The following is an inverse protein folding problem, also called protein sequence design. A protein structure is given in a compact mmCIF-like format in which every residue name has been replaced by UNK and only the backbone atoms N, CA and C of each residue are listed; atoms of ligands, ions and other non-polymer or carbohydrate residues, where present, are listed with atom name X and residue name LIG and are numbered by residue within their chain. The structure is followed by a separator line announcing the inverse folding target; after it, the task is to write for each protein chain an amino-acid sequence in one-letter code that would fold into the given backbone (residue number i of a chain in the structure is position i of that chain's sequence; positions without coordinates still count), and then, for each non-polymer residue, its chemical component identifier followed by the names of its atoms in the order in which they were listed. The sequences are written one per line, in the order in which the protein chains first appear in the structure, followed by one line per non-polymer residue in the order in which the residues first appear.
data_IF_077904581785
#
_entry.id   IF_077904581785
#
_cell.length_a   1.000
_cell.length_b   1.000
_cell.length_c   1.000
_cell.angle_alpha   90.00
_cell.angle_beta   90.00
_cell.angle_gamma   90.00
#
_symmetry.space_group_name_H-M   'P 1'
#
loop_
_entity.id
_entity.type
_entity.pdbx_description
1 polymer ?
#
# COMPACT_ATOMS: atom_id res chain seq x y z
N UNK A 1 1.08 17.73 7.48
CA UNK A 1 1.40 17.97 5.80
C UNK A 1 -0.76 19.43 5.23
N UNK A 2 -0.82 20.11 6.17
CA UNK A 2 -1.97 20.15 6.22
C UNK A 2 -2.30 20.79 5.90
N UNK A 3 -1.83 21.72 4.87
CA UNK A 3 -2.84 22.71 3.87
C UNK A 3 -2.87 21.49 2.59
N UNK A 4 -3.07 20.22 2.41
CA UNK A 4 -3.62 19.37 1.32
C UNK A 4 -4.53 18.64 2.30
N UNK A 5 -5.91 18.96 1.96
CA UNK A 5 -6.95 17.74 2.18
C UNK A 5 -6.46 16.18 2.11
N UNK A 6 -6.86 15.16 3.22
CA UNK A 6 -6.71 13.85 3.51
C UNK A 6 -4.73 13.93 3.88
N UNK A 7 -4.09 14.95 4.43
CA UNK A 7 -2.87 15.09 4.46
C UNK A 7 -2.21 15.34 5.85
N UNK A 8 -3.52 15.68 6.69
CA UNK A 8 -3.05 16.31 8.27
C UNK A 8 -1.71 15.16 8.66
N UNK A 9 -2.30 14.05 8.91
CA UNK A 9 -1.56 13.11 9.61
C UNK A 9 -0.11 12.58 8.79
N UNK A 10 0.38 13.41 7.71
CA UNK A 10 0.96 13.29 6.86
C UNK A 10 2.30 13.98 7.04
N UNK A 11 3.55 13.72 8.02
CA UNK A 11 4.62 14.83 8.12
C UNK A 11 5.37 14.76 6.42
N UNK A 12 6.18 15.99 6.63
CA UNK A 12 6.97 15.85 5.33
C UNK A 12 8.47 14.71 5.28
N UNK A 13 8.60 14.19 6.22
CA UNK A 13 9.38 13.34 6.27
C UNK A 13 9.25 11.91 5.45
N UNK A 14 7.89 12.11 5.15
CA UNK A 14 6.82 10.61 4.81
C UNK A 14 6.86 11.23 3.65
N UNK A 15 7.03 12.43 2.55
CA UNK A 15 6.89 12.11 1.61
C UNK A 15 8.38 12.04 0.50
N UNK A 16 8.11 11.59 -0.26
CA UNK A 16 8.83 10.58 -1.47
C UNK A 16 10.23 11.80 -1.61
N UNK A 17 11.63 11.31 -1.18
CA UNK A 17 12.62 12.72 -1.41
C UNK A 17 12.68 13.29 -2.86
N UNK A 18 12.30 11.91 -3.69
CA UNK A 18 12.55 12.29 -5.04
C UNK A 18 11.66 13.73 -5.47
N UNK A 19 10.04 14.06 -4.49
CA UNK A 19 9.44 14.99 -5.05
C UNK A 19 9.55 16.36 -4.50
N UNK A 20 10.56 16.55 -3.73
CA UNK A 20 11.38 17.73 -3.14
C UNK A 20 12.18 18.21 -3.94
N UNK A 21 12.70 17.92 -5.33
CA UNK A 21 13.64 18.28 -6.01
C UNK A 21 12.72 18.95 -7.36
N UNK A 22 12.27 20.11 -7.40
CA UNK A 22 11.79 21.12 -8.24
C UNK A 22 12.37 20.57 -9.64
N UNK A 23 13.46 20.57 -10.25
CA UNK A 23 14.09 20.51 -11.85
C UNK A 23 16.02 20.27 -11.61
N UNK A 24 16.55 20.08 -10.79
CA UNK A 24 17.76 20.56 -10.74
C UNK A 24 18.50 19.12 -10.64
N UNK A 25 17.69 17.95 -10.27
CA UNK A 25 18.48 16.47 -10.42
C UNK A 25 17.96 15.89 -11.58
N UNK A 26 19.47 15.06 -12.44
CA UNK A 26 18.81 14.26 -13.37
C UNK A 26 18.52 12.84 -12.47
N UNK A 27 17.66 11.80 -13.54
CA UNK A 27 16.91 10.47 -13.10
C UNK A 27 15.37 11.11 -12.89
N UNK A 28 15.19 9.76 -11.95
CA UNK A 28 13.99 9.48 -10.94
C UNK A 28 13.35 10.86 -10.68
N UNK A 29 14.26 11.90 -9.81
CA UNK A 29 12.97 13.14 -9.75
C UNK A 29 12.80 13.91 -10.42
N UNK A 30 13.39 14.05 -11.84
CA UNK A 30 12.83 15.18 -12.85
C UNK A 30 11.89 14.55 -13.78
N UNK A 31 12.12 13.02 -14.00
CA UNK A 31 10.86 12.33 -14.32
C UNK A 31 9.52 12.30 -13.60
N UNK A 32 9.44 12.48 -12.02
CA UNK A 32 8.48 12.71 -11.58
C UNK A 32 8.11 14.21 -11.36
N UNK A 33 8.50 15.08 -11.86
CA UNK A 33 8.63 16.16 -12.12
C UNK A 33 7.80 16.76 -13.12
N UNK A 34 8.57 16.16 -14.07
CA UNK A 34 7.98 16.33 -15.30
C UNK A 34 6.28 15.52 -15.49
N UNK A 35 5.84 14.35 -15.16
CA UNK A 35 5.13 13.31 -15.06
C UNK A 35 3.64 14.38 -14.47
N UNK A 36 4.16 14.95 -12.94
CA UNK A 36 3.29 15.31 -12.29
C UNK A 36 2.78 17.12 -13.34
N UNK A 37 3.14 17.52 -14.13
CA UNK A 37 3.36 18.66 -14.53
C UNK A 37 2.28 17.98 -16.42
N UNK A 38 2.88 16.97 -16.47
CA UNK A 38 2.46 16.44 -17.80
C UNK A 38 0.93 16.00 -17.59
N UNK A 39 0.61 15.53 -16.61
CA UNK A 39 -1.11 14.15 -16.20
C UNK A 39 -2.10 15.20 -16.48
N UNK A 40 -2.41 16.85 -15.69
CA UNK A 40 -3.22 17.23 -16.35
C UNK A 40 -3.52 17.31 -18.15
N UNK A 41 -2.54 16.85 -18.79
CA UNK A 41 -2.73 17.07 -20.23
C UNK A 41 -2.95 15.48 -20.54
N UNK A 42 -3.27 14.90 -19.83
CA UNK A 42 -3.92 13.33 -20.85
C UNK A 42 -5.16 13.35 -20.66
N UNK A 43 -5.42 12.55 -21.97
CA UNK A 43 -7.09 11.64 -22.20
C UNK A 43 -7.75 11.38 -21.17
N UNK A 44 -6.73 10.51 -20.05
CA UNK A 44 -7.72 10.02 -18.92
C UNK A 44 -6.32 9.96 -17.55
N UNK A 45 -6.60 10.23 -16.25
CA UNK A 45 -5.74 9.74 -15.58
C UNK A 45 -6.30 8.57 -15.30
N UNK A 46 -5.58 7.24 -14.99
CA UNK A 46 -6.30 5.85 -14.29
C UNK A 46 -4.99 5.63 -13.30
N UNK A 47 -6.01 5.12 -12.28
CA UNK A 47 -5.66 4.54 -10.79
C UNK A 47 -5.59 3.46 -10.42
N UNK A 48 -5.10 2.60 -9.91
CA UNK A 48 -5.47 1.02 -9.52
C UNK A 48 -5.83 1.52 -7.93
N UNK A 49 -6.79 2.00 -7.86
CA UNK A 49 -7.61 2.60 -6.46
C UNK A 49 -9.01 2.75 -6.57
N UNK A 50 -9.76 2.91 -5.35
CA UNK A 50 -11.35 3.19 -5.89
C UNK A 50 -11.85 4.07 -5.37
N UNK A 51 -13.01 4.31 -5.17
CA UNK A 51 -13.38 5.72 -4.61
C UNK A 51 -13.53 6.08 -3.69
N UNK A 52 -13.81 5.02 -2.45
CA UNK A 52 -14.41 5.37 -1.38
C UNK A 52 -13.38 5.14 -0.50
N UNK A 53 -11.77 4.62 -1.04
CA UNK A 53 -10.55 4.59 -0.15
C UNK A 53 -10.34 6.07 0.45
N UNK A 54 -10.18 6.68 -0.35
CA UNK A 54 -9.87 8.13 0.33
C UNK A 54 -10.06 9.53 -0.35
N UNK A 55 -11.89 9.63 0.32
CA UNK A 55 -12.48 10.27 -0.77
C UNK A 55 -11.84 12.06 -0.94
N UNK A 56 -10.85 12.55 0.08
CA UNK A 56 -10.34 13.80 0.49
C UNK A 56 -9.63 14.01 -0.87
N UNK A 57 -8.38 12.90 -1.09
CA UNK A 57 -7.18 12.50 -2.05
C UNK A 57 -8.45 12.37 -3.79
N UNK A 58 -9.36 11.50 -3.61
CA UNK A 58 -9.69 11.37 -4.81
C UNK A 58 -10.30 12.61 -5.46
N UNK A 59 -10.98 13.52 -4.42
CA UNK A 59 -11.75 14.52 -4.91
C UNK A 59 -10.22 15.75 -5.80
N UNK A 60 -9.63 16.00 -5.09
CA UNK A 60 -8.19 16.71 -5.17
C UNK A 60 -7.53 16.12 -6.50
N UNK A 61 -7.60 14.79 -6.89
CA UNK A 61 -7.29 13.88 -8.43
C UNK A 61 -7.94 14.65 -9.15
N UNK A 62 -9.11 14.10 -8.78
CA UNK A 62 -10.27 14.86 -10.12
C UNK A 62 -10.54 16.43 -9.85
N UNK A 63 -10.34 17.02 -9.49
CA UNK A 63 -10.13 18.57 -9.36
C UNK A 63 -8.95 18.85 -10.17
N UNK A 64 -7.97 17.64 -10.61
CA UNK A 64 -6.52 18.77 -11.34
C UNK A 64 -6.31 17.70 -12.32
N UNK A 65 -7.11 16.38 -13.15
CA UNK A 65 -6.81 15.84 -13.49
C UNK A 65 -8.05 15.26 -14.84
N UNK A 66 -7.99 15.30 -15.67
CA UNK A 66 -9.30 15.16 -16.34
C UNK A 66 -9.88 14.18 -16.53
N UNK A 67 -10.86 13.60 -16.70
CA UNK A 67 -11.24 12.27 -16.62
C UNK A 67 -10.31 10.99 -15.89
N UNK A 68 -10.52 11.33 -14.78
CA UNK A 68 -9.87 10.27 -13.69
C UNK A 68 -10.54 9.70 -12.87
N UNK A 69 -10.16 8.14 -13.55
CA UNK A 69 -10.82 6.51 -13.58
C UNK A 69 -10.04 6.03 -12.36
N UNK A 70 -10.42 5.78 -11.41
CA UNK A 70 -10.24 4.74 -10.24
C UNK A 70 -10.92 3.63 -10.94
N UNK A 71 -9.90 2.55 -11.36
CA UNK A 71 -10.19 1.40 -11.66
C UNK A 71 -9.66 -0.53 -11.01
N UNK A 72 -9.10 0.12 -9.80
CA UNK A 72 -8.95 -0.64 -8.73
C UNK A 72 -9.93 -1.60 -7.96
N UNK A 73 -9.13 -2.31 -7.02
CA UNK A 73 -7.99 -2.56 -7.05
C UNK A 73 -7.90 -3.51 -7.87
N UNK A 74 -6.44 -3.46 -8.40
CA UNK A 74 -6.22 -4.63 -9.52
C UNK A 74 -6.44 -6.03 -9.89
N UNK A 75 -5.91 -6.62 -8.07
CA UNK A 75 -6.29 -7.73 -8.05
C UNK A 75 -7.40 -8.43 -7.85
N UNK A 76 -9.16 -7.68 -7.99
CA UNK A 76 -10.16 -8.12 -8.34
C UNK A 76 -10.75 -7.51 -9.22
N UNK A 77 -10.11 -6.70 -9.93
CA UNK A 77 -10.86 -5.89 -11.50
C UNK A 77 -9.61 -7.10 -12.75
N UNK A 78 -8.38 -6.99 -12.26
CA UNK A 78 -7.95 -8.15 -13.60
C UNK A 78 -6.67 -9.05 -12.46
N UNK A 79 -7.65 -10.05 -12.02
CA UNK A 79 -7.00 -11.10 -11.28
C UNK A 79 -5.66 -12.06 -12.28
N UNK A 80 -4.60 -11.94 -11.65
CA UNK A 80 -3.57 -12.98 -12.36
C UNK A 80 -3.94 -14.16 -12.65
N UNK A 81 -3.64 -14.62 -13.59
CA UNK A 81 -3.92 -16.48 -13.94
C UNK A 81 -3.44 -17.38 -11.97
N UNK A 82 -3.76 -17.95 -11.95
CA UNK A 82 -3.33 -18.70 -10.98
C UNK A 82 -1.77 -19.27 -11.27
N UNK A 83 -1.09 -18.74 -9.99
CA UNK A 83 0.49 -19.30 -9.88
C UNK A 83 0.29 -20.50 -9.70
N UNK A 84 1.34 -21.25 -10.12
CA UNK A 84 1.92 -22.17 -9.38
C UNK A 84 2.54 -22.37 -8.65
N UNK A 85 2.02 -22.86 -7.57
CA UNK A 85 3.11 -22.91 -6.16
C UNK A 85 3.65 -24.36 -5.35
N UNK A 86 4.86 -24.17 -6.55
CA UNK A 86 5.58 -25.54 -6.72
C UNK A 86 6.18 -25.59 -4.96
N UNK A 87 6.21 -25.04 -4.32
CA UNK A 87 6.48 -25.12 -2.85
C UNK A 87 5.41 -25.49 -2.06
N UNK A 88 4.15 -25.57 -2.61
CA UNK A 88 2.73 -26.51 -1.55
C UNK A 88 3.04 -25.42 -0.55
N UNK A 89 2.85 -23.86 -0.61
CA UNK A 89 2.90 -23.18 0.84
C UNK A 89 1.27 -22.91 1.02
N UNK A 90 0.07 -23.05 0.33
CA UNK A 90 -0.87 -22.66 0.07
C UNK A 90 -1.38 -24.08 1.13
N UNK A 91 -0.89 -25.78 0.98
CA UNK A 91 -1.22 -26.97 1.48
C UNK A 91 -0.76 -27.03 2.99
N UNK A 92 0.32 -26.32 3.03
CA UNK A 92 1.34 -25.87 4.35
C UNK A 92 0.30 -25.01 5.36
N UNK A 93 0.11 -24.09 4.54
CA UNK A 93 -0.69 -22.61 4.89
C UNK A 93 -2.00 -23.24 5.24
N UNK A 94 -3.29 -24.27 5.04
CA UNK A 94 -4.23 -24.85 5.30
C UNK A 94 -3.99 -25.76 6.89
N UNK A 95 -3.03 -25.82 6.65
CA UNK A 95 -2.44 -26.92 8.36
C UNK A 95 -2.51 -25.86 9.05
N UNK A 96 -2.35 -24.64 9.72
CA UNK A 96 -1.94 -23.81 10.51
C UNK A 96 -3.44 -23.29 11.04
N UNK A 97 -3.04 -22.88 12.38
CA UNK A 97 -4.78 -22.05 12.58
C UNK A 97 -4.42 -20.67 12.17
N UNK A 98 -5.82 -20.37 12.08
CA UNK A 98 -6.42 -18.84 11.51
C UNK A 98 -5.82 -18.02 12.44
N UNK A 99 -5.20 -17.34 11.83
CA UNK A 99 -4.10 -15.48 12.30
C UNK A 99 -3.04 -16.00 12.89
N UNK A 100 -2.13 -17.44 12.87
CA UNK A 100 -1.35 -17.86 13.47
C UNK A 100 0.19 -17.86 12.56
N UNK A 101 0.04 -17.97 11.20
CA UNK A 101 0.77 -17.16 10.23
C UNK A 101 0.71 -15.96 9.70
N UNK A 102 1.95 -15.53 9.80
CA UNK A 102 2.50 -14.08 9.10
C UNK A 102 3.39 -14.42 8.07
N UNK A 103 2.97 -13.72 6.96
CA UNK A 103 3.83 -13.19 5.62
C UNK A 103 4.39 -12.40 5.68
N UNK A 104 6.18 -12.75 5.54
CA UNK A 104 7.03 -11.81 4.52
C UNK A 104 7.15 -11.80 3.26
N UNK A 105 7.06 -9.95 3.04
CA UNK A 105 7.75 -9.87 1.15
C UNK A 105 8.01 -8.51 1.72
N UNK A 106 9.62 -8.39 0.67
CA UNK A 106 10.15 -6.92 0.29
C UNK A 106 10.20 -6.42 -0.99
N UNK A 107 8.84 -6.96 -1.84
CA UNK A 107 8.88 -6.89 -2.90
C UNK A 107 9.53 -7.54 -3.38
N UNK A 108 9.72 -7.13 -4.87
CA UNK A 108 10.87 -8.27 -5.82
C UNK A 108 11.95 -7.47 -6.11
N UNK A 109 12.56 -6.09 -5.52
CA UNK A 109 13.62 -5.58 -6.21
C UNK A 109 14.43 -4.78 -4.77
N UNK A 110 13.84 -5.69 -3.74
CA UNK A 110 14.75 -4.96 -2.42
C UNK A 110 14.71 -5.85 -1.95
N UNK A 111 16.09 -6.16 -0.99
CA UNK A 111 16.68 -7.06 0.31
C UNK A 111 17.04 -5.86 1.27
N UNK A 112 16.63 -6.58 2.42
CA UNK A 112 17.27 -6.06 3.22
C UNK A 112 18.66 -6.07 3.70
N UNK A 113 19.38 -5.38 4.35
CA UNK A 113 20.81 -5.46 4.62
C UNK A 113 21.02 -6.65 5.84
N UNK A 114 22.16 -6.76 5.39
CA UNK A 114 22.60 -8.98 6.19
C UNK A 114 22.05 -8.52 7.55
N UNK A 115 22.47 -7.51 8.68
CA UNK A 115 22.30 -6.99 9.84
C UNK A 115 20.76 -7.03 10.22
N UNK A 116 20.53 -6.45 9.38
CA UNK A 116 19.07 -6.16 9.74
C UNK A 116 18.26 -7.85 9.86
N UNK A 117 18.35 -8.36 8.48
CA UNK A 117 18.52 -9.70 8.09
C UNK A 117 18.25 -10.94 9.54
N UNK A 118 19.60 -10.27 9.78
CA UNK A 118 19.96 -11.66 11.26
C UNK A 118 19.17 -10.80 12.33
N UNK A 119 18.72 -9.35 12.58
CA UNK A 119 17.65 -9.09 13.75
C UNK A 119 16.47 -9.39 13.25
N UNK A 120 15.63 -9.56 12.03
CA UNK A 120 14.31 -10.21 11.46
C UNK A 120 15.06 -11.40 11.79
N UNK A 121 15.51 -12.16 11.13
CA UNK A 121 15.57 -13.59 12.16
C UNK A 121 15.38 -13.86 13.52
N UNK A 122 16.05 -13.45 14.06
CA UNK A 122 16.44 -13.55 15.71
C UNK A 122 14.77 -12.96 16.20
N UNK A 123 14.25 -12.08 15.92
CA UNK A 123 12.41 -11.56 16.25
C UNK A 123 11.98 -12.94 16.12
N UNK A 124 11.86 -13.86 14.81
CA UNK A 124 11.23 -14.33 14.34
C UNK A 124 11.80 -15.75 15.31
N UNK A 125 12.61 -16.08 15.44
CA UNK A 125 12.89 -17.01 16.39
C UNK A 125 12.32 -17.32 17.89
N UNK A 126 12.18 -16.14 18.20
CA UNK A 126 11.74 -15.76 19.50
C UNK A 126 10.00 -15.16 19.35
N UNK A 127 9.23 -14.74 18.46
CA UNK A 127 8.07 -14.36 18.45
C UNK A 127 7.32 -15.53 17.20
N UNK A 128 8.06 -16.80 17.39
CA UNK A 128 6.73 -18.04 16.39
C UNK A 128 6.18 -17.30 15.17
N UNK A 129 6.60 -16.03 14.44
CA UNK A 129 5.52 -15.69 13.72
C UNK A 129 6.08 -14.84 12.60
N UNK A 130 6.14 -14.61 11.56
CA UNK A 130 6.88 -13.70 10.79
C UNK A 130 5.72 -12.48 9.93
N UNK A 131 6.33 -11.34 9.76
CA UNK A 131 6.00 -10.02 9.41
C UNK A 131 6.63 -9.02 8.33
N UNK A 132 5.88 -8.06 8.30
CA UNK A 132 6.13 -6.84 6.99
C UNK A 132 6.50 -5.84 7.23
N UNK A 133 7.67 -5.17 6.32
CA UNK A 133 7.66 -3.65 6.41
C UNK A 133 8.14 -3.34 5.08
N UNK A 134 8.30 -1.98 4.01
CA UNK A 134 8.38 -1.32 3.09
C UNK A 134 9.75 -0.46 3.06
N UNK A 135 10.27 -0.45 2.21
CA UNK A 135 11.64 0.73 1.72
C UNK A 135 11.63 1.59 0.42
N UNK A 136 12.02 2.52 0.84
CA UNK A 136 12.08 3.89 -0.78
C UNK A 136 10.90 3.99 -1.74
N UNK A 137 11.14 5.41 -1.79
CA UNK A 137 10.16 5.54 -3.06
C UNK A 137 9.16 6.56 -2.36
N UNK A 138 7.69 5.81 -2.63
CA UNK A 138 6.44 6.10 -1.81
C UNK A 138 5.99 5.20 -0.76
N UNK A 139 6.98 4.07 -0.28
CA UNK A 139 6.91 3.46 1.03
C UNK A 139 6.63 3.89 2.21
N UNK A 140 7.56 5.63 2.56
CA UNK A 140 7.68 6.08 3.75
C UNK A 140 5.71 6.80 3.91
N UNK A 141 5.16 6.93 2.79
CA UNK A 141 4.33 7.34 2.62
C UNK A 141 2.88 6.31 2.74
N UNK A 142 3.17 5.05 2.63
CA UNK A 142 2.23 4.53 2.24
C UNK A 142 1.99 3.59 3.64
N UNK A 143 3.16 3.43 4.55
CA UNK A 143 2.97 3.51 6.17
C UNK A 143 2.40 4.31 6.52
N UNK A 144 2.63 5.43 6.61
CA UNK A 144 1.76 6.87 7.87
C UNK A 144 0.88 6.25 7.06
N UNK A 145 0.25 6.28 5.60
CA UNK A 145 -1.18 5.76 5.33
C UNK A 145 -2.07 4.73 6.12
N UNK A 146 -1.35 3.56 5.93
CA UNK A 146 -1.68 2.24 6.73
C UNK A 146 -1.44 2.35 8.17
N UNK A 147 -0.90 3.07 8.78
CA UNK A 147 -0.79 3.64 10.11
C UNK A 147 -1.69 4.82 11.08
N UNK A 148 -1.53 5.86 10.43
CA UNK A 148 -2.60 7.03 10.84
C UNK A 148 -4.00 6.94 9.91
N UNK A 149 -3.84 6.39 8.91
CA UNK A 149 -4.96 6.99 8.49
C UNK A 149 -6.13 5.76 7.78
N UNK A 150 -5.77 5.02 7.68
CA UNK A 150 -6.32 3.45 7.59
C UNK A 150 -6.23 2.83 8.68
N UNK A 151 -5.42 2.82 9.67
CA UNK A 151 -5.23 2.00 10.66
C UNK A 151 -5.15 0.64 10.88
N UNK A 152 -4.42 0.54 9.55
CA UNK A 152 -4.80 -1.38 8.96
C UNK A 152 -3.35 -2.16 9.93
N UNK A 153 -2.43 -1.23 9.92
CA UNK A 153 -0.92 -1.94 10.69
C UNK A 153 -0.31 -0.59 11.17
N UNK A 154 0.95 -1.13 11.53
CA UNK A 154 1.95 -0.60 12.28
C UNK A 154 3.10 -0.52 11.67
N UNK A 155 3.93 0.03 11.20
CA UNK A 155 5.75 0.21 11.19
C UNK A 155 6.32 -0.04 12.29
N UNK A 156 7.40 -0.06 12.20
CA UNK A 156 9.01 -0.47 13.21
C UNK A 156 9.24 0.59 13.61
N UNK A 157 9.12 0.62 14.88
CA UNK A 157 10.09 1.89 15.52
C UNK A 157 10.81 2.54 15.08
N UNK A 158 11.10 3.41 14.58
CA UNK A 158 12.48 4.36 14.17
C UNK A 158 12.88 3.67 12.91
N UNK A 159 12.27 3.28 12.12
CA UNK A 159 12.32 2.35 10.63
C UNK A 159 13.57 1.71 10.17
N UNK A 160 14.27 0.66 11.07
CA UNK A 160 14.89 -0.02 10.88
C UNK A 160 14.64 -1.34 11.87
N UNK A 161 15.04 -2.60 10.83
CA UNK A 161 14.60 -3.79 11.42
C UNK A 161 15.39 -3.75 12.80
N UNK A 162 14.66 -3.70 14.11
CA UNK A 162 15.40 -4.21 15.54
C UNK A 162 14.85 -5.57 15.60
N UNK A 163 15.41 -6.51 15.95
CA UNK A 163 14.48 -7.10 17.07
C UNK A 163 13.35 -6.94 18.08
N UNK A 164 14.27 -5.87 19.06
CA UNK A 164 12.70 -5.51 19.93
C UNK A 164 11.69 -4.87 19.21
N UNK A 165 11.83 -3.55 18.31
CA UNK A 165 10.97 -3.00 17.37
C UNK A 165 10.17 -4.05 16.62
N UNK A 166 10.54 -4.96 15.67
CA UNK A 166 9.99 -6.37 15.33
C UNK A 166 8.82 -6.77 16.68
N UNK A 167 9.36 -7.47 17.32
CA UNK A 167 8.59 -8.15 18.44
C UNK A 167 7.70 -7.07 19.42
N UNK A 168 7.43 -6.11 19.48
CA UNK A 168 6.73 -5.24 19.85
C UNK A 168 5.44 -5.33 18.86
N UNK A 169 6.25 -4.53 17.31
CA UNK A 169 4.94 -4.90 16.12
C UNK A 169 4.30 -6.30 16.38
N UNK A 170 4.69 -7.31 16.07
CA UNK A 170 3.87 -8.85 16.24
C UNK A 170 2.78 -8.81 17.43
N UNK A 171 3.36 -8.48 18.53
CA UNK A 171 2.49 -8.85 19.71
C UNK A 171 1.74 -7.62 19.60
N UNK A 172 1.65 -6.43 19.06
CA UNK A 172 0.59 -5.55 19.19
C UNK A 172 -0.27 -6.23 17.96
N UNK A 173 -0.10 -6.49 16.97
CA UNK A 173 -1.13 -7.16 15.92
C UNK A 173 -1.78 -8.31 16.16
N UNK A 174 -1.09 -9.20 17.37
CA UNK A 174 -1.37 -10.62 17.04
C UNK A 174 -1.99 -10.64 18.49
N UNK A 175 -1.72 -9.81 18.86
CA UNK A 175 -2.27 -10.24 20.96
C UNK A 175 -2.41 -8.68 21.99
N UNK A 176 -3.27 -7.90 21.34
CA UNK A 176 -3.87 -6.47 21.66
C UNK A 176 -4.85 -6.62 21.05
N UNK A 177 -6.04 -6.14 21.65
CA UNK A 177 -7.29 -5.53 20.93
C UNK A 177 -7.33 -4.11 19.53
N UNK A 178 -5.99 -3.57 20.35
CA UNK A 178 -5.44 -2.79 18.76
C UNK A 178 -5.24 -3.80 17.41
N UNK A 179 -4.61 -4.89 17.49
CA UNK A 179 -4.21 -5.72 16.58
C UNK A 179 -6.02 -6.45 15.92
N UNK A 180 -6.67 -6.51 17.06
CA UNK A 180 -8.17 -6.94 16.41
C UNK A 180 -9.05 -5.69 15.35
N UNK A 181 -8.96 -4.29 16.21
CA UNK A 181 -9.30 -3.31 15.94
C UNK A 181 -8.78 -2.99 14.23
N UNK A 182 -7.24 -3.52 13.97
CA UNK A 182 -6.83 -3.18 12.62
C UNK A 182 -7.71 -4.25 12.01
N UNK A 183 -7.63 -5.47 12.42
CA UNK A 183 -8.16 -6.49 11.12
C UNK A 183 -9.71 -6.29 10.76
N UNK A 184 -10.58 -5.65 11.85
CA UNK A 184 -11.69 -4.71 11.55
C UNK A 184 -11.77 -3.67 10.00
N UNK A 185 -10.77 -3.07 10.88
CA UNK A 185 -10.80 -1.93 9.61
C UNK A 185 -10.52 -2.21 8.40
N UNK A 186 -9.46 -3.64 8.05
CA UNK A 186 -9.33 -4.33 7.06
C UNK A 186 -10.41 -4.81 6.62
N UNK A 187 -11.07 -5.63 7.20
CA UNK A 187 -12.73 -6.46 6.69
C UNK A 187 -13.40 -5.37 6.05
N UNK A 188 -13.36 -3.81 6.57
CA UNK A 188 -14.12 -2.56 6.66
C UNK A 188 -14.07 -2.65 4.79
N UNK A 189 -12.59 -2.10 4.79
CA UNK A 189 -11.83 -1.57 3.76
C UNK A 189 -11.92 -2.86 2.42
N UNK A 190 -12.31 -3.82 2.51
CA UNK A 190 -12.16 -5.28 1.79
C UNK A 190 -13.56 -5.16 1.27
N UNK A 191 -14.92 -4.73 2.72
CA UNK A 191 -16.39 -4.34 1.70
C UNK A 191 -16.48 -3.23 1.03
N UNK A 192 -15.68 -2.29 1.24
CA UNK A 192 -15.87 -0.99 0.13
C UNK A 192 -15.07 -1.32 -1.25
N UNK A 193 -14.22 -2.24 -1.37
CA UNK A 193 -13.49 -2.65 -2.30
C UNK A 193 -14.37 -3.62 -3.21
N UNK A 194 -14.61 -4.51 -2.43
CA UNK A 194 -15.83 -5.57 -3.10
C UNK A 194 -16.98 -5.00 -3.54
N UNK A 195 -17.50 -4.02 -3.18
CA UNK A 195 -18.70 -2.74 -3.99
C UNK A 195 -18.12 -2.04 -5.08
N UNK A 196 -17.10 -1.05 -4.71
CA UNK A 196 -16.59 -0.92 -5.92
C UNK A 196 -16.48 -1.91 -7.31
N UNK A 197 -15.96 -2.94 -6.83
CA UNK A 197 -15.75 -3.72 -8.09
C UNK A 197 -16.87 -4.49 -8.61
N UNK A 198 -17.68 -4.67 -7.75
CA UNK A 198 -19.51 -5.31 -7.95
C UNK A 198 -20.37 -4.43 -8.47
N UNK A 199 -20.29 -4.17 -10.37
CA UNK A 199 -20.83 -3.06 -10.28
C UNK A 199 -21.12 -2.06 -9.94
N UNK A 200 -20.00 -1.41 -9.06
CA UNK A 200 -19.70 -0.24 -8.36
C UNK A 200 -19.15 0.46 -9.39
N UNK A 201 -18.69 1.57 -8.70
CA UNK A 201 -17.78 2.98 -9.33
C UNK A 201 -16.22 2.62 -9.90
N UNK A 202 -15.47 1.33 -9.81
CA UNK A 202 -14.23 0.83 -10.50
C UNK A 202 -14.78 0.18 -11.93
N UNK A 203 -16.01 -0.62 -11.66
CA UNK A 203 -16.74 -1.34 -12.65
C UNK A 203 -16.98 -0.33 -13.80
N UNK A 204 -17.85 0.62 -13.70
CA UNK A 204 -18.20 1.57 -14.84
C UNK A 204 -16.70 2.81 -14.92
N UNK A 205 -15.84 3.03 -13.99
CA UNK A 205 -14.59 3.54 -14.76
C UNK A 205 -13.82 2.94 -15.51
N UNK A 206 -13.70 1.66 -15.50
CA UNK A 206 -13.14 0.25 -15.91
C UNK A 206 -14.13 0.47 -17.71
N UNK A 207 -15.23 0.79 -17.78
CA UNK A 207 -16.22 0.88 -19.15
C UNK A 207 -15.80 1.66 -20.02
N UNK A 208 -15.70 3.32 -19.25
CA UNK A 208 -15.26 4.54 -19.10
C UNK A 208 -14.27 4.22 -20.10
N UNK A 209 -12.94 3.76 -19.14
CA UNK A 209 -11.97 3.97 -19.64
C UNK A 209 -11.94 2.68 -21.43
N UNK A 210 -12.25 1.87 -21.28
CA UNK A 210 -12.48 1.01 -22.58
C UNK A 210 -12.94 2.22 -24.17
N UNK A 211 -14.10 2.77 -23.46
CA UNK A 211 -14.58 4.11 -24.50
C UNK A 211 -13.50 4.86 -24.83
N UNK A 212 -12.50 5.27 -23.77
CA UNK A 212 -10.95 6.20 -24.46
C UNK A 212 -10.06 5.41 -25.41
N UNK A 213 -9.53 4.08 -24.77
CA UNK A 213 -8.97 3.49 -25.27
C UNK A 213 -9.12 2.64 -26.71
N UNK A 214 -10.49 2.65 -26.57
CA UNK A 214 -10.84 1.73 -28.62
C UNK A 214 -11.25 2.90 -28.95
N UNK A 215 -11.44 4.28 -29.01
CA UNK A 215 -11.57 5.77 -30.12
C UNK A 215 -9.72 6.01 -30.44
#
# INVERSE_FOLDING_TARGET
MDFLPGFSEIRAADIPKELLYEDEKPGIPAILYKMGKMLPRAAAGVLSSWEKLDPDVVNQLQSRLHNFLEVGPLVLTSPDPVMSDPQCCLEWLDKQKRGSVLYVCFGSMIMPPPHELAELAEALEECDSPFLWPFFGDQALNTRTVEAIWKIGVGIEGGTITKDGVTKAIKLILSTEEGEQMRKNVEHLQDLALDAVSNGSSSKNFEALLEVVTK
#
